data_IF_517322645913
#
_entry.id   IF_517322645913
#
_cell.length_a   1.000
_cell.length_b   1.000
_cell.length_c   1.000
_cell.angle_alpha   90.00
_cell.angle_beta   90.00
_cell.angle_gamma   90.00
#
_symmetry.space_group_name_H-M   'P 1'
#
loop_
_entity.id
_entity.type
_entity.pdbx_description
1 polymer ?
#
# COMPACT_ATOMS: atom_id res chain seq x y z
N UNK A 1 -19.37 6.86 3.19
CA UNK A 1 -18.70 5.31 4.01
C UNK A 1 -17.14 5.31 3.29
N UNK A 2 -16.38 5.61 4.75
CA UNK A 2 -15.07 5.49 4.42
C UNK A 2 -14.36 3.85 4.06
N UNK A 3 -13.77 3.84 3.52
CA UNK A 3 -13.42 2.14 2.69
C UNK A 3 -12.42 2.10 3.70
N UNK A 4 -11.79 0.74 4.45
CA UNK A 4 -11.03 0.11 5.09
C UNK A 4 -10.07 -0.50 4.62
N UNK A 5 -9.24 -1.45 4.71
CA UNK A 5 -8.32 -2.70 4.35
C UNK A 5 -7.22 -2.97 5.22
N UNK A 6 -6.92 -3.94 5.17
CA UNK A 6 -6.02 -4.41 6.16
C UNK A 6 -5.05 -5.65 5.81
N UNK A 7 -3.53 -5.02 6.12
CA UNK A 7 -2.17 -5.41 5.43
C UNK A 7 -1.75 -6.02 6.58
N UNK A 8 -1.45 -7.66 6.65
CA UNK A 8 -1.12 -8.27 7.46
C UNK A 8 0.65 -8.69 7.62
N UNK A 9 1.24 -8.10 8.07
CA UNK A 9 2.95 -7.93 7.98
C UNK A 9 3.31 -9.26 7.91
N UNK A 10 2.74 -10.29 9.11
CA UNK A 10 3.14 -11.57 9.20
C UNK A 10 3.02 -11.90 7.34
N UNK A 11 2.24 -11.90 7.13
CA UNK A 11 1.98 -12.41 5.40
C UNK A 11 3.17 -11.52 4.00
N UNK A 12 3.23 -10.14 4.48
CA UNK A 12 4.16 -9.29 3.60
C UNK A 12 5.27 -9.36 4.18
N UNK A 13 6.37 -10.56 3.58
CA UNK A 13 7.58 -10.64 3.87
C UNK A 13 8.36 -10.40 2.82
N UNK A 14 8.09 -9.62 1.31
CA UNK A 14 8.73 -9.46 0.45
C UNK A 14 7.81 -8.17 -0.35
N UNK A 15 8.79 -7.14 -0.92
CA UNK A 15 8.14 -6.44 -1.87
C UNK A 15 7.07 -7.10 -2.88
N UNK A 16 7.27 -8.12 -3.51
CA UNK A 16 6.11 -8.87 -4.49
C UNK A 16 4.86 -9.35 -3.38
N UNK A 17 4.92 -10.07 -2.36
CA UNK A 17 4.07 -10.23 -1.87
C UNK A 17 2.55 -8.81 -1.31
N UNK A 18 3.47 -7.94 -1.10
CA UNK A 18 2.73 -6.41 -0.74
C UNK A 18 2.16 -6.34 -2.12
N UNK A 19 2.70 -6.57 -3.74
CA UNK A 19 2.10 -5.74 -4.77
C UNK A 19 1.11 -6.33 -5.07
N UNK A 20 1.43 -8.16 -4.72
CA UNK A 20 0.09 -9.06 -4.96
C UNK A 20 -0.92 -8.71 -4.11
N UNK A 21 -0.66 -8.80 -2.98
CA UNK A 21 -1.77 -8.26 -1.50
C UNK A 21 -2.62 -6.72 -2.00
N UNK A 22 -1.86 -5.82 -2.10
CA UNK A 22 -2.31 -4.68 -2.56
C UNK A 22 -3.69 -4.67 -3.80
N UNK A 23 -3.12 -5.14 -4.73
CA UNK A 23 -3.91 -5.10 -5.78
C UNK A 23 -4.86 -6.19 -6.13
N UNK A 24 -4.86 -7.11 -5.26
CA UNK A 24 -6.52 -7.85 -5.42
C UNK A 24 -7.10 -7.26 -4.26
N UNK A 25 -6.58 -6.47 -3.15
CA UNK A 25 -7.42 -5.85 -2.48
C UNK A 25 -8.30 -4.74 -2.70
N UNK A 26 -7.49 -3.80 -3.65
CA UNK A 26 -7.68 -2.70 -4.02
C UNK A 26 -8.33 -3.10 -5.49
N UNK A 27 -8.39 -3.88 -6.30
CA UNK A 27 -9.24 -4.39 -7.55
C UNK A 27 -8.56 -3.49 -8.39
N UNK A 28 -7.06 -3.63 -8.66
CA UNK A 28 -5.64 -2.55 -9.18
C UNK A 28 -6.21 -3.26 -11.15
N UNK A 29 -5.79 -2.28 -11.74
CA UNK A 29 -5.89 -2.82 -13.59
C UNK A 29 -4.86 -4.21 -13.87
N UNK A 30 -5.66 -4.71 -14.86
CA UNK A 30 -4.76 -6.09 -15.18
C UNK A 30 -3.40 -5.69 -15.72
N UNK A 31 -2.81 -4.31 -15.80
CA UNK A 31 -1.53 -4.24 -16.80
C UNK A 31 -0.72 -3.09 -15.21
N UNK A 32 -1.30 -3.31 -13.94
CA UNK A 32 -0.08 -2.90 -13.02
C UNK A 32 1.05 -3.82 -12.40
N UNK A 33 2.31 -3.35 -12.97
CA UNK A 33 3.36 -4.27 -13.37
C UNK A 33 4.00 -4.27 -12.14
N UNK A 34 3.91 -4.29 -10.79
CA UNK A 34 4.44 -4.25 -9.14
C UNK A 34 5.73 -3.57 -9.03
N UNK A 35 5.76 -2.53 -9.65
CA UNK A 35 6.56 -1.69 -9.35
C UNK A 35 5.90 -0.31 -8.64
N UNK A 36 6.45 0.46 -7.81
CA UNK A 36 6.23 1.42 -7.23
C UNK A 36 5.94 2.98 -8.13
N UNK A 37 6.30 2.48 -9.14
CA UNK A 37 5.80 3.84 -10.46
C UNK A 37 3.76 3.65 -10.25
N UNK A 38 4.13 2.25 -11.07
CA UNK A 38 2.57 1.72 -11.07
C UNK A 38 1.62 1.64 -9.74
N UNK A 39 2.46 1.24 -8.61
CA UNK A 39 1.35 1.54 -7.32
C UNK A 39 1.05 3.14 -6.74
N UNK A 40 1.83 4.01 -7.24
CA UNK A 40 1.72 5.45 -6.98
C UNK A 40 0.89 5.51 -7.59
N UNK A 41 0.68 5.56 -9.18
CA UNK A 41 -0.24 5.99 -10.73
C UNK A 41 -1.38 5.40 -10.17
N UNK A 42 -1.27 3.94 -9.45
CA UNK A 42 -2.53 3.04 -9.44
C UNK A 42 -3.73 3.68 -8.24
N UNK A 43 -3.05 3.99 -6.95
CA UNK A 43 -3.44 5.05 -5.67
C UNK A 43 -4.15 6.02 -5.84
N UNK A 44 -3.46 6.80 -6.79
CA UNK A 44 -3.94 8.24 -7.51
C UNK A 44 -5.38 8.25 -8.85
N UNK A 45 -5.06 6.97 -9.32
CA UNK A 45 -6.30 7.03 -9.99
C UNK A 45 -6.90 5.84 -10.09
N UNK A 46 -6.97 4.72 -9.86
CA UNK A 46 -8.27 4.16 -9.53
C UNK A 46 -8.94 3.62 -8.21
N UNK A 47 -8.23 4.61 -7.13
CA UNK A 47 -8.84 4.02 -5.60
C UNK A 47 -9.30 5.20 -5.31
N UNK A 48 -10.62 5.28 -4.51
CA UNK A 48 -11.38 6.22 -3.84
C UNK A 48 -10.63 6.78 -2.47
N UNK A 49 -10.19 8.13 -2.72
CA UNK A 49 -9.17 8.74 -2.07
C UNK A 49 -9.83 8.41 -0.92
N UNK A 50 -11.14 8.39 -0.05
CA UNK A 50 -11.63 8.55 1.38
C UNK A 50 -10.85 6.70 1.83
N UNK A 51 -10.69 6.08 1.32
CA UNK A 51 -9.67 5.22 1.84
C UNK A 51 -8.47 5.23 3.37
N UNK A 52 -8.64 4.16 4.16
CA UNK A 52 -7.22 3.93 5.18
C UNK A 52 -6.73 2.63 4.58
N UNK A 53 -5.85 2.44 4.91
CA UNK A 53 -4.73 1.21 4.96
C UNK A 53 -3.87 1.03 6.59
N UNK A 54 -4.87 -0.33 6.70
CA UNK A 54 -4.54 -0.37 8.28
C UNK A 54 -2.90 -0.90 7.94
N UNK A 55 -1.91 -1.15 8.53
CA UNK A 55 -0.57 -2.54 8.22
C UNK A 55 -0.49 -2.77 9.63
N UNK A 56 -1.28 -3.82 9.96
CA UNK A 56 -0.94 -4.48 11.22
C UNK A 56 0.46 -5.50 11.37
N UNK A 57 1.12 -5.63 12.57
CA UNK A 57 2.70 -6.21 12.46
C UNK A 57 3.27 -5.59 11.36
N UNK A 58 3.38 -4.99 10.86
CA UNK A 58 4.17 -3.67 10.18
C UNK A 58 5.86 -4.08 10.21
N UNK A 59 5.98 -4.45 11.37
CA UNK A 59 7.44 -4.58 12.08
C UNK A 59 8.26 -5.82 11.70
N UNK A 60 7.63 -6.42 11.55
CA UNK A 60 7.96 -8.12 10.59
C UNK A 60 8.11 -7.72 8.78
N UNK A 61 6.87 -7.19 8.07
CA UNK A 61 7.29 -6.83 6.82
C UNK A 61 8.52 -5.80 6.93
N UNK A 62 8.74 -4.75 7.65
CA UNK A 62 9.68 -4.23 7.68
C UNK A 62 11.11 -4.65 7.71
N UNK A 63 11.11 -5.70 8.78
CA UNK A 63 12.54 -6.42 8.93
C UNK A 63 12.68 -7.12 8.09
N UNK A 64 11.47 -7.48 7.56
CA UNK A 64 12.07 -8.26 6.34
C UNK A 64 12.38 -8.21 5.12
N UNK A 65 11.40 -6.49 4.39
CA UNK A 65 11.84 -5.86 3.38
C UNK A 65 12.78 -5.18 3.36
N UNK A 66 13.08 -4.47 4.72
CA UNK A 66 14.36 -3.82 4.71
C UNK A 66 14.09 -2.19 4.10
N UNK A 67 14.62 -2.51 2.66
CA UNK A 67 14.84 -0.56 2.08
C UNK A 67 13.34 -1.02 1.19
N UNK A 68 13.18 -1.95 0.88
CA UNK A 68 11.38 -1.79 -0.17
C UNK A 68 10.57 -1.33 0.52
N UNK A 69 10.23 -1.56 2.59
CA UNK A 69 9.31 -1.15 3.12
C UNK A 69 9.17 0.34 2.98
N UNK A 70 10.27 0.79 3.02
CA UNK A 70 10.43 2.22 3.65
C UNK A 70 10.41 3.42 1.73
N UNK A 71 10.68 2.52 1.15
CA UNK A 71 10.46 2.92 -0.26
C UNK A 71 8.71 2.43 -0.40
N UNK A 72 8.27 1.60 -0.01
CA UNK A 72 6.42 1.69 -0.37
C UNK A 72 5.71 3.15 0.91
N UNK A 73 6.32 2.87 2.16
CA UNK A 73 5.85 3.88 2.84
C UNK A 73 5.84 5.80 2.16
N UNK A 74 7.28 5.82 1.47
CA UNK A 74 7.38 6.94 0.79
C UNK A 74 6.49 7.24 -0.41
N UNK A 75 5.65 5.82 -1.07
CA UNK A 75 4.64 6.38 -2.14
C UNK A 75 3.79 6.82 -1.16
N UNK A 76 3.20 5.95 0.11
CA UNK A 76 1.87 6.29 0.71
C UNK A 76 1.98 7.53 1.02
N UNK A 77 3.53 8.05 1.62
CA UNK A 77 3.56 9.84 2.45
C UNK A 77 2.92 10.12 0.69
N UNK A 78 3.79 10.61 -0.31
CA UNK A 78 3.64 10.96 -1.89
C UNK A 78 1.84 11.04 -1.81
N UNK A 79 1.50 9.90 -1.96
CA UNK A 79 -0.31 9.84 -2.02
C UNK A 79 -1.28 10.36 -0.95
N UNK A 80 -0.71 11.11 0.34
CA UNK A 80 -1.07 11.43 1.08
C UNK A 80 -1.05 13.17 1.13
N UNK A 81 -0.49 13.49 0.36
CA UNK A 81 0.53 14.95 0.10
C UNK A 81 -1.10 15.27 -1.11
N UNK A 82 -1.00 14.64 -2.22
CA UNK A 82 -2.05 14.98 -2.90
C UNK A 82 -3.37 14.61 -2.60
N UNK A 83 -3.86 13.57 -2.19
CA UNK A 83 -4.95 13.15 -1.19
C UNK A 83 -5.00 13.21 0.17
N UNK A 84 -5.35 14.32 0.93
CA UNK A 84 -5.39 14.49 2.20
C UNK A 84 -6.51 13.53 2.86
N UNK A 85 -7.72 12.90 2.12
CA UNK A 85 -8.21 11.78 2.81
C UNK A 85 -7.67 10.39 2.91
N UNK A 86 -6.69 10.20 2.36
CA UNK A 86 -5.93 8.68 1.72
C UNK A 86 -5.33 9.46 3.05
N UNK A 87 -5.06 7.67 3.72
CA UNK A 87 -4.72 7.73 5.28
C UNK A 87 -4.04 6.39 5.42
N UNK A 88 -3.11 6.19 6.00
CA UNK A 88 -2.38 4.59 6.39
C UNK A 88 -2.06 4.76 7.84
N UNK A 89 -2.38 3.78 8.47
CA UNK A 89 -1.35 3.60 10.01
C UNK A 89 -1.12 2.20 10.01
N UNK A 90 -0.09 2.22 10.69
CA UNK A 90 0.87 1.61 10.99
C UNK A 90 0.91 1.00 12.37
N UNK A 91 0.73 -0.36 12.33
CA UNK A 91 -0.21 -0.84 13.51
C UNK A 91 0.85 -1.93 13.97
#
# INVERSE_FOLDING_TARGET
MRKEIVLNGNDIITETNFHEEISKMLSFPSYYDNTLDSLLDSLNTYVDPNLTIHWNAHLISKSNMGHSFDQIIEVFDMVTRYHPQFTYHLN
#
